data_IF_541519940187
#
_entry.id   IF_541519940187
#
_cell.length_a   1.000
_cell.length_b   1.000
_cell.length_c   1.000
_cell.angle_alpha   90.00
_cell.angle_beta   90.00
_cell.angle_gamma   90.00
#
_symmetry.space_group_name_H-M   'P 1'
#
loop_
_entity.id
_entity.type
_entity.pdbx_description
1 polymer ?
#
# COMPACT_ATOMS: atom_id res chain seq x y z
N UNK A 1 30.28 38.45 20.24
CA UNK A 1 29.40 37.32 20.44
C UNK A 1 28.14 37.07 19.91
N UNK A 2 27.60 38.34 19.44
CA UNK A 2 26.10 37.72 18.65
C UNK A 2 26.41 37.07 16.98
N UNK A 3 27.47 37.75 16.74
CA UNK A 3 28.59 37.16 15.21
C UNK A 3 28.53 35.72 15.26
N UNK A 4 29.37 34.88 16.23
CA UNK A 4 29.28 34.08 16.17
C UNK A 4 28.46 32.99 16.69
N UNK A 5 27.01 33.04 17.29
CA UNK A 5 26.26 32.67 17.44
C UNK A 5 25.47 32.39 15.86
N UNK A 6 25.91 32.91 15.16
CA UNK A 6 24.97 33.68 13.30
C UNK A 6 25.46 32.57 13.07
N UNK A 7 26.64 32.25 12.91
CA UNK A 7 27.80 31.56 11.95
C UNK A 7 27.72 30.11 12.49
N UNK A 8 27.42 29.72 13.97
CA UNK A 8 27.21 28.62 14.45
C UNK A 8 25.61 27.98 13.85
N UNK A 9 24.87 28.66 13.77
CA UNK A 9 23.30 28.63 13.45
C UNK A 9 23.68 28.35 11.57
N UNK A 10 23.67 29.01 10.86
CA UNK A 10 24.71 28.86 9.88
C UNK A 10 25.05 27.36 9.32
N UNK A 11 26.33 27.12 10.34
CA UNK A 11 27.13 25.94 10.03
C UNK A 11 26.20 24.86 10.09
N UNK A 12 25.23 24.54 11.42
CA UNK A 12 24.01 23.74 11.38
C UNK A 12 22.88 23.55 10.52
N UNK A 13 23.03 24.10 9.21
CA UNK A 13 21.86 24.31 8.33
C UNK A 13 22.98 23.47 7.76
N UNK A 14 24.11 23.26 6.91
CA UNK A 14 24.55 22.09 5.87
C UNK A 14 23.65 20.98 5.66
N UNK A 15 23.04 20.73 5.42
CA UNK A 15 22.88 19.91 4.45
C UNK A 15 22.78 18.49 4.75
N UNK A 16 21.33 17.82 4.90
CA UNK A 16 20.92 16.93 5.12
C UNK A 16 21.26 16.91 3.09
N UNK A 17 22.36 16.41 3.01
CA UNK A 17 22.22 16.14 1.36
C UNK A 17 21.38 14.59 1.52
N UNK A 18 20.53 14.33 0.75
CA UNK A 18 19.25 13.29 0.43
C UNK A 18 20.47 12.41 -0.67
N UNK A 19 21.17 11.75 -0.64
CA UNK A 19 22.25 10.75 -1.58
C UNK A 19 21.17 9.52 -1.96
N UNK A 20 20.64 10.19 -3.28
CA UNK A 20 19.87 9.24 -4.10
C UNK A 20 20.54 7.61 -3.73
N UNK A 21 20.00 6.91 -2.91
CA UNK A 21 20.76 5.31 -2.97
C UNK A 21 20.37 4.46 -4.36
N UNK A 22 19.82 4.97 -5.36
CA UNK A 22 19.83 4.13 -6.94
C UNK A 22 20.79 4.22 -7.35
N UNK A 23 21.96 4.21 -6.66
CA UNK A 23 23.54 3.93 -7.09
C UNK A 23 24.03 2.54 -6.80
N UNK A 24 23.81 1.55 -6.41
CA UNK A 24 24.23 0.33 -6.04
C UNK A 24 23.52 -0.49 -6.17
N UNK A 25 22.59 -0.67 -7.08
CA UNK A 25 21.60 -1.68 -7.94
C UNK A 25 22.66 -2.23 -8.65
N UNK A 26 23.09 -3.79 -8.80
CA UNK A 26 23.40 -4.70 -9.75
C UNK A 26 21.94 -4.89 -10.66
N UNK A 27 21.47 -5.51 -10.25
CA UNK A 27 19.98 -5.89 -11.16
C UNK A 27 18.37 -4.92 -11.26
N UNK A 28 18.08 -4.78 -12.14
CA UNK A 28 16.39 -3.96 -12.83
C UNK A 28 15.81 -3.90 -11.37
N UNK A 29 15.22 -5.84 -11.42
CA UNK A 29 14.43 -5.59 -9.69
C UNK A 29 15.19 -4.78 -8.56
N UNK A 30 16.67 -5.30 -8.34
CA UNK A 30 16.94 -4.43 -7.20
C UNK A 30 16.74 -2.69 -7.23
N UNK A 31 16.90 -2.03 -8.15
CA UNK A 31 16.74 -1.06 -8.22
C UNK A 31 15.27 -0.69 -8.49
N UNK A 32 14.43 -1.07 -9.19
CA UNK A 32 12.91 -0.79 -9.10
C UNK A 32 12.29 -0.82 -7.92
N UNK A 33 13.18 -2.02 -7.12
CA UNK A 33 12.31 -2.71 -5.88
C UNK A 33 12.47 -1.47 -4.61
N UNK A 34 13.46 -0.54 -4.71
CA UNK A 34 13.66 0.59 -3.69
C UNK A 34 13.03 1.36 -3.42
N UNK A 35 13.11 1.41 -1.79
CA UNK A 35 11.73 2.12 -1.61
C UNK A 35 11.81 3.88 -1.22
N UNK A 36 13.00 4.34 -1.25
CA UNK A 36 13.13 5.87 -0.50
C UNK A 36 13.47 6.92 -1.92
N UNK A 37 13.38 6.31 -3.31
CA UNK A 37 13.24 7.06 -4.69
C UNK A 37 13.37 6.30 -5.39
N UNK A 38 12.27 7.34 -6.44
CA UNK A 38 12.07 6.53 -7.96
C UNK A 38 12.94 6.68 -8.84
N UNK A 39 13.56 5.45 -8.68
CA UNK A 39 14.32 4.53 -9.33
C UNK A 39 14.22 4.49 -11.11
N UNK A 40 14.82 4.56 -11.79
CA UNK A 40 14.55 3.99 -13.02
C UNK A 40 15.93 2.92 -13.57
N UNK A 41 15.73 2.19 -14.26
CA UNK A 41 16.21 1.28 -15.18
C UNK A 41 16.98 1.75 -16.30
N UNK A 42 17.71 1.65 -16.94
CA UNK A 42 18.58 1.41 -18.55
C UNK A 42 19.05 -0.20 -18.92
N UNK A 43 18.37 -0.45 -19.82
CA UNK A 43 17.95 -1.88 -20.43
C UNK A 43 18.71 -1.85 -21.93
N UNK A 44 19.37 -1.01 -21.82
CA UNK A 44 20.14 -0.86 -22.97
C UNK A 44 21.53 -1.75 -23.36
N UNK A 45 21.51 -2.56 -24.55
CA UNK A 45 22.85 -3.23 -24.75
C UNK A 45 23.92 -3.07 -24.14
N UNK A 46 24.57 -1.92 -24.97
CA UNK A 46 25.52 -1.22 -24.74
C UNK A 46 25.12 -0.25 -23.64
N UNK A 47 25.81 -0.21 -22.18
CA UNK A 47 26.00 0.91 -21.72
C UNK A 47 27.25 0.84 -21.13
N UNK A 48 28.02 2.05 -21.07
CA UNK A 48 28.97 2.34 -20.29
C UNK A 48 28.96 2.95 -18.68
N UNK A 49 27.65 3.55 -18.20
CA UNK A 49 27.62 3.95 -16.69
C UNK A 49 26.85 3.34 -16.37
N UNK A 50 26.61 3.48 -15.11
CA UNK A 50 25.28 3.18 -14.17
C UNK A 50 24.12 2.90 -14.72
N UNK A 51 23.40 1.48 -14.34
CA UNK A 51 22.26 1.26 -15.35
C UNK A 51 20.84 1.72 -14.11
N UNK A 52 21.08 1.93 -12.88
CA UNK A 52 20.22 2.33 -12.12
C UNK A 52 20.67 3.54 -11.89
N UNK A 53 19.35 4.86 -11.66
CA UNK A 53 19.93 5.97 -11.52
C UNK A 53 17.83 6.52 -10.62
N UNK A 54 18.35 7.61 -10.15
CA UNK A 54 17.29 8.51 -10.29
C UNK A 54 16.14 9.12 -11.00
N UNK A 55 14.87 8.87 -11.18
CA UNK A 55 14.39 9.15 -12.26
C UNK A 55 14.54 10.84 -12.82
N UNK A 56 14.97 11.93 -11.77
CA UNK A 56 15.41 13.51 -11.66
C UNK A 56 16.55 13.51 -12.88
N UNK A 57 17.22 12.18 -12.07
CA UNK A 57 18.66 12.52 -13.06
C UNK A 57 18.53 11.73 -14.34
N UNK A 58 17.72 11.11 -14.95
CA UNK A 58 17.14 10.22 -16.04
C UNK A 58 16.41 11.38 -17.16
N UNK A 59 15.54 12.24 -16.30
CA UNK A 59 14.61 13.49 -17.24
C UNK A 59 15.68 14.52 -17.15
N UNK A 60 16.78 14.78 -16.37
CA UNK A 60 17.77 15.58 -17.10
C UNK A 60 18.95 15.20 -17.59
N UNK A 61 19.04 14.11 -18.34
CA UNK A 61 20.07 13.57 -18.55
C UNK A 61 19.94 12.66 -19.50
N UNK A 62 18.48 12.99 -20.64
CA UNK A 62 18.23 12.10 -21.45
C UNK A 62 19.34 11.42 -22.94
N UNK A 63 20.27 11.68 -22.81
CA UNK A 63 21.56 10.89 -23.43
C UNK A 63 22.18 10.20 -22.41
N UNK A 64 21.90 9.31 -21.14
CA UNK A 64 22.08 8.59 -20.26
C UNK A 64 21.71 7.34 -20.57
N UNK A 65 20.53 6.93 -21.29
CA UNK A 65 20.18 5.88 -21.95
C UNK A 65 19.73 5.90 -23.12
N UNK A 66 21.02 5.44 -23.79
CA UNK A 66 20.55 5.46 -25.62
C UNK A 66 19.85 5.06 -25.95
N UNK A 67 18.71 3.91 -24.91
CA UNK A 67 17.01 3.23 -25.13
C UNK A 67 16.58 4.16 -24.06
N UNK A 68 14.85 3.54 -24.10
CA UNK A 68 13.96 4.22 -23.27
C UNK A 68 14.45 3.26 -22.12
N UNK A 69 14.66 4.31 -20.95
CA UNK A 69 14.78 3.71 -19.66
C UNK A 69 13.53 2.70 -19.36
N UNK A 70 13.62 1.87 -18.32
CA UNK A 70 12.54 1.37 -17.60
C UNK A 70 12.04 2.14 -15.98
N UNK A 71 10.85 2.76 -16.26
CA UNK A 71 10.32 3.11 -15.08
C UNK A 71 8.45 2.39 -15.15
N UNK A 72 8.40 1.51 -14.30
CA UNK A 72 6.89 0.98 -14.30
C UNK A 72 6.19 1.68 -13.14
N UNK A 73 5.04 2.42 -13.68
CA UNK A 73 4.10 3.54 -12.65
C UNK A 73 4.01 2.42 -11.54
N UNK A 74 3.66 3.28 -10.36
CA UNK A 74 3.70 3.06 -8.71
C UNK A 74 2.30 2.10 -8.69
N UNK A 75 0.92 2.41 -9.07
CA UNK A 75 0.25 1.08 -9.45
C UNK A 75 -0.44 1.81 -11.71
N UNK A 76 -0.13 0.07 -11.75
CA UNK A 76 0.10 -0.62 -12.72
C UNK A 76 -1.55 -0.94 -13.28
N UNK A 77 -2.25 -1.95 -12.40
CA UNK A 77 -3.30 -2.61 -12.39
C UNK A 77 -4.21 -2.10 -10.91
N UNK A 78 -5.55 -1.53 -10.87
CA UNK A 78 -6.17 -1.68 -9.68
C UNK A 78 -7.71 -1.71 -10.32
N UNK A 79 -8.29 -3.30 -10.21
CA UNK A 79 -9.38 -3.52 -10.52
C UNK A 79 -10.09 -4.72 -9.44
N UNK A 80 -10.94 -4.01 -9.00
CA UNK A 80 -12.26 -4.29 -8.30
C UNK A 80 -13.12 -5.67 -8.96
N UNK A 81 -12.74 -7.16 -8.67
CA UNK A 81 -12.71 -8.24 -9.05
C UNK A 81 -14.07 -8.50 -8.27
N UNK A 82 -14.91 -8.24 -7.22
CA UNK A 82 -15.59 -8.59 -6.53
C UNK A 82 -16.52 -7.29 -5.48
N UNK A 83 -17.71 -7.26 -6.06
CA UNK A 83 -18.05 -5.94 -5.09
C UNK A 83 -19.64 -6.13 -4.71
N UNK A 84 -19.86 -6.69 -4.20
CA UNK A 84 -21.09 -6.91 -4.12
C UNK A 84 -22.21 -6.21 -3.08
N UNK A 85 -22.97 -5.88 -3.49
CA UNK A 85 -23.59 -5.16 -2.31
C UNK A 85 -24.31 -5.39 -1.17
N UNK A 86 -23.80 -4.04 -0.11
CA UNK A 86 -24.60 -4.43 1.68
C UNK A 86 -26.11 -5.61 1.15
N UNK A 87 -26.18 -6.59 2.06
CA UNK A 87 -27.39 -7.15 2.44
C UNK A 87 -27.24 -7.79 3.33
N UNK A 88 -28.46 -8.08 4.32
CA UNK A 88 -28.45 -8.93 5.52
C UNK A 88 -28.76 -10.35 5.37
N UNK A 89 -28.59 -10.91 4.17
CA UNK A 89 -28.70 -12.72 4.23
C UNK A 89 -30.24 -12.62 4.23
N UNK A 90 -30.82 -11.92 3.65
CA UNK A 90 -32.31 -12.64 3.48
C UNK A 90 -32.45 -13.88 3.05
N UNK A 91 -33.34 -15.01 2.91
CA UNK A 91 -33.45 -16.75 2.26
C UNK A 91 -32.50 -17.28 2.37
N UNK A 92 -31.48 -17.23 3.18
CA UNK A 92 -30.13 -17.99 3.10
C UNK A 92 -29.10 -17.41 2.19
N UNK A 93 -29.02 -16.07 1.80
CA UNK A 93 -28.11 -15.46 1.21
C UNK A 93 -26.93 -15.23 1.90
N UNK A 94 -25.51 -15.27 1.94
CA UNK A 94 -24.43 -14.76 2.12
C UNK A 94 -24.57 -12.85 2.22
N UNK A 95 -24.64 -12.66 3.72
CA UNK A 95 -24.79 -11.10 4.22
C UNK A 95 -23.36 -10.67 3.98
N UNK A 96 -23.46 -9.29 3.59
CA UNK A 96 -22.42 -8.48 2.62
C UNK A 96 -22.02 -7.74 4.01
N UNK A 97 -20.97 -7.05 4.66
CA UNK A 97 -21.01 -6.01 5.58
C UNK A 97 -19.45 -5.10 5.17
N UNK A 98 -18.68 -5.71 4.36
CA UNK A 98 -17.98 -4.87 3.83
C UNK A 98 -17.73 -5.07 2.31
N UNK A 99 -16.88 -3.63 1.43
CA UNK A 99 -17.30 -3.78 0.22
C UNK A 99 -16.06 -2.92 -0.31
N UNK A 100 -15.19 -3.03 -1.10
CA UNK A 100 -15.44 -4.62 -1.94
C UNK A 100 -15.29 -5.85 -1.63
N UNK A 101 -14.98 -6.98 -1.41
CA UNK A 101 -14.87 -8.15 -0.93
C UNK A 101 -13.28 -8.58 -1.89
N UNK A 102 -13.29 -8.47 -3.17
CA UNK A 102 -12.16 -8.88 -3.92
C UNK A 102 -11.44 -7.99 -4.75
N UNK A 103 -9.91 -6.86 -3.93
CA UNK A 103 -9.75 -6.41 -5.08
C UNK A 103 -8.06 -6.77 -5.85
N UNK A 104 -7.97 -6.39 -7.09
CA UNK A 104 -7.05 -7.12 -7.87
C UNK A 104 -5.89 -6.04 -7.71
N UNK A 105 -4.47 -5.75 -7.53
CA UNK A 105 -4.30 -4.86 -6.96
C UNK A 105 -2.54 -5.00 -7.98
N UNK A 106 -1.90 -4.72 -8.91
CA UNK A 106 -0.22 -4.78 -9.47
C UNK A 106 -0.12 -3.35 -9.54
N UNK A 107 0.82 -3.09 -8.37
CA UNK A 107 1.57 -2.02 -7.69
C UNK A 107 3.15 -2.27 -8.01
N UNK A 108 3.95 -1.46 -8.34
CA UNK A 108 5.28 -1.47 -7.47
C UNK A 108 5.94 -1.48 -6.16
N UNK A 109 6.55 -2.62 -5.70
CA UNK A 109 7.36 -2.65 -4.25
C UNK A 109 7.14 -1.30 -3.72
N UNK A 110 6.61 -1.10 -2.69
CA UNK A 110 6.94 -0.31 -1.75
C UNK A 110 5.55 1.00 -1.76
N UNK A 111 4.98 1.13 -3.11
CA UNK A 111 3.90 1.59 -3.82
C UNK A 111 3.14 2.43 -2.40
N UNK A 112 2.66 3.22 -2.42
CA UNK A 112 1.13 3.22 -0.87
C UNK A 112 0.06 3.21 -2.07
N UNK A 113 -0.90 2.20 -1.44
CA UNK A 113 -2.37 1.61 -2.58
C UNK A 113 -3.32 2.70 -1.93
N UNK A 114 -3.82 3.57 -1.96
CA UNK A 114 -5.04 4.34 -1.51
C UNK A 114 -5.89 3.05 -2.03
N UNK A 115 -7.20 2.65 -1.32
CA UNK A 115 -8.27 1.80 -1.62
C UNK A 115 -9.39 2.28 -0.52
N UNK A 116 -10.66 2.02 -1.21
CA UNK A 116 -11.38 2.59 -0.31
C UNK A 116 -11.90 1.67 0.01
N UNK A 117 -12.78 1.30 0.93
CA UNK A 117 -13.19 0.00 2.10
C UNK A 117 -14.72 0.67 2.33
N UNK A 118 -15.94 0.38 1.84
CA UNK A 118 -17.02 0.55 3.21
C UNK A 118 -17.67 -0.30 4.02
N UNK A 119 -18.01 -0.24 4.74
CA UNK A 119 -18.78 -1.48 6.02
C UNK A 119 -19.74 -0.59 6.26
N UNK A 120 -20.29 -1.64 6.71
CA UNK A 120 -21.85 -1.71 6.84
C UNK A 120 -22.37 -2.26 7.82
N UNK A 121 -22.86 -2.48 9.47
CA UNK A 121 -22.93 -3.69 10.60
C UNK A 121 -24.19 -4.19 9.68
N UNK A 122 -24.20 -5.64 10.14
CA UNK A 122 -25.64 -6.08 10.17
C UNK A 122 -26.33 -6.24 11.34
N UNK A 123 -27.70 -6.17 10.92
CA UNK A 123 -28.63 -6.18 12.06
C UNK A 123 -28.70 -7.94 12.08
N UNK A 124 -29.18 -7.68 13.52
CA UNK A 124 -29.08 -9.19 14.43
C UNK A 124 -27.65 -10.30 14.06
N UNK A 125 -26.91 -9.90 13.93
CA UNK A 125 -25.54 -10.45 13.84
C UNK A 125 -25.52 -11.85 14.87
N UNK A 126 -25.29 -12.99 14.80
CA UNK A 126 -24.92 -13.81 15.70
C UNK A 126 -24.14 -14.02 16.76
N UNK A 127 -24.54 -13.20 18.12
CA UNK A 127 -23.15 -13.06 19.02
C UNK A 127 -23.74 -14.25 19.92
N UNK A 128 -21.89 -14.71 19.95
CA UNK A 128 -21.96 -15.96 21.16
C UNK A 128 -20.90 -15.48 22.69
N UNK A 129 -21.59 -15.45 23.61
CA UNK A 129 -20.76 -15.21 24.34
C UNK A 129 -21.38 -16.80 25.49
N UNK A 130 -19.81 -17.10 25.96
CA UNK A 130 -19.48 -18.24 26.50
C UNK A 130 -19.29 -17.24 28.49
N UNK A 131 -20.41 -17.65 29.11
CA UNK A 131 -20.02 -17.36 30.52
C UNK A 131 -19.66 -17.95 31.24
N UNK A 132 -18.52 -18.41 31.77
CA UNK A 132 -18.40 -19.69 32.52
C UNK A 132 -17.78 -19.00 33.84
N UNK A 133 -18.90 -19.30 34.81
CA UNK A 133 -19.01 -19.23 36.41
C UNK A 133 -17.80 -20.09 36.88
N UNK A 134 -16.70 -20.35 37.25
CA UNK A 134 -15.74 -21.28 37.59
C UNK A 134 -15.48 -21.90 36.35
N UNK A 135 -15.49 -23.60 36.49
CA UNK A 135 -14.59 -24.34 35.74
C UNK A 135 -15.57 -25.08 34.51
N UNK A 136 -16.69 -24.55 34.76
CA UNK A 136 -18.06 -25.19 34.27
C UNK A 136 -18.46 -23.66 33.16
N UNK A 137 -18.31 -24.09 31.71
CA UNK A 137 -18.85 -23.01 30.91
C UNK A 137 -20.24 -24.03 30.20
N UNK A 138 -21.48 -23.03 29.97
CA UNK A 138 -22.33 -23.55 29.43
C UNK A 138 -22.06 -22.49 28.25
N UNK A 139 -22.92 -23.19 26.89
CA UNK A 139 -23.31 -22.61 26.06
C UNK A 139 -24.72 -22.01 25.66
N UNK A 140 -25.09 -21.03 25.92
CA UNK A 140 -26.33 -20.45 25.70
C UNK A 140 -26.25 -19.84 23.97
N UNK A 141 -27.08 -20.49 23.17
CA UNK A 141 -27.35 -19.57 22.25
C UNK A 141 -28.66 -18.56 22.23
N UNK A 142 -28.15 -17.54 21.99
CA UNK A 142 -29.70 -16.45 21.77
C UNK A 142 -30.28 -16.07 20.43
N UNK A 143 -31.26 -17.27 20.83
CA UNK A 143 -32.47 -17.50 19.65
C UNK A 143 -33.21 -15.87 20.11
N UNK A 144 -33.29 -15.33 19.06
CA UNK A 144 -34.64 -14.20 19.23
C UNK A 144 -35.48 -14.71 18.73
N UNK A 145 -36.33 -14.76 19.10
CA UNK A 145 -37.96 -15.35 18.86
C UNK A 145 -38.76 -14.94 17.60
N UNK A 146 -38.62 -15.82 16.44
CA UNK A 146 -39.65 -15.43 15.38
C UNK A 146 -41.48 -15.34 15.91
N UNK A 147 -42.05 -14.10 16.01
CA UNK A 147 -43.17 -14.31 16.26
C UNK A 147 -43.73 -12.59 15.86
N UNK A 148 -44.38 -12.34 14.35
CA UNK A 148 -44.81 -11.42 13.76
C UNK A 148 -45.80 -12.14 12.77
N UNK A 149 -47.38 -12.90 13.57
CA UNK A 149 -48.27 -13.75 12.71
C UNK A 149 -48.83 -12.21 11.53
N UNK A 150 -48.93 -12.74 10.29
CA UNK A 150 -49.76 -12.38 9.69
C UNK A 150 -50.99 -13.34 9.23
#
# INVERSE_FOLDING_TARGET
MKVVFLICLYLKLNLVYCESNCKNFKTCSGCIGYNLDKCVWCSAKEHDDRRCQTLEYAEKNNDWCKENYYNPPEISNFNVVQNDTFNVGLNGAKVVQFTPQILQIKARPNALIPFKMNYKPAKDYPFRYILCHGLLCHNEEAYENTNSAS
#
